data_IF_715477763163
#
_entry.id   IF_715477763163
#
_cell.length_a   1.000
_cell.length_b   1.000
_cell.length_c   1.000
_cell.angle_alpha   90.00
_cell.angle_beta   90.00
_cell.angle_gamma   90.00
#
_symmetry.space_group_name_H-M   'P 1'
#
loop_
_entity.id
_entity.type
_entity.pdbx_description
1 polymer ?
#
# COMPACT_ATOMS: atom_id res chain seq x y z
N UNK A 1 3.54 -38.82 -5.54
CA UNK A 1 2.77 -37.81 -7.14
C UNK A 1 2.27 -36.61 -6.84
N UNK A 2 2.80 -36.02 -7.59
CA UNK A 2 2.39 -34.15 -7.70
C UNK A 2 1.17 -34.27 -8.83
N UNK A 3 0.23 -34.28 -9.06
CA UNK A 3 -0.47 -33.95 -10.66
C UNK A 3 -1.29 -32.80 -10.78
N UNK A 4 -1.95 -32.45 -12.24
CA UNK A 4 -2.79 -30.96 -12.02
C UNK A 4 -4.14 -31.33 -11.19
N UNK A 5 -4.51 -32.48 -11.27
CA UNK A 5 -5.90 -33.13 -10.38
C UNK A 5 -6.12 -32.20 -8.95
N UNK A 6 -4.50 -32.06 -8.27
CA UNK A 6 -4.60 -31.31 -7.12
C UNK A 6 -4.98 -29.73 -7.22
N UNK A 7 -6.01 -29.64 -6.41
CA UNK A 7 -5.94 -28.00 -6.22
C UNK A 7 -4.84 -27.12 -5.78
N UNK A 8 -4.19 -27.66 -4.42
CA UNK A 8 -3.17 -27.02 -3.81
C UNK A 8 -2.20 -28.10 -3.32
N UNK A 9 -0.89 -27.89 -3.98
CA UNK A 9 0.08 -28.35 -3.57
C UNK A 9 1.43 -27.70 -3.51
N UNK A 10 2.26 -28.44 -2.35
CA UNK A 10 3.60 -27.63 -2.29
C UNK A 10 5.27 -28.86 -2.93
N UNK A 11 5.65 -28.10 -3.08
CA UNK A 11 7.11 -28.68 -3.64
C UNK A 11 8.22 -28.48 -2.33
N UNK A 12 8.71 -29.04 -2.20
CA UNK A 12 10.19 -28.92 -1.37
C UNK A 12 11.21 -29.34 -2.25
N UNK A 13 12.50 -28.87 -2.28
CA UNK A 13 13.74 -28.84 -2.77
C UNK A 13 14.39 -28.89 -2.22
N UNK A 14 15.83 -29.65 -2.06
CA UNK A 14 16.94 -29.03 -1.65
C UNK A 14 17.82 -28.02 -1.39
N UNK A 15 17.41 -27.36 -2.77
CA UNK A 15 18.05 -25.49 -2.74
C UNK A 15 16.85 -25.04 -3.50
N UNK A 16 16.50 -23.24 -2.96
CA UNK A 16 15.84 -22.62 -3.13
C UNK A 16 16.58 -21.29 -3.84
N UNK A 17 16.14 -20.60 -5.07
CA UNK A 17 16.79 -19.65 -5.10
C UNK A 17 15.46 -18.47 -5.08
N UNK A 18 14.24 -18.93 -4.79
CA UNK A 18 13.15 -18.10 -3.78
C UNK A 18 13.14 -17.22 -2.55
N UNK A 19 13.41 -16.30 -2.88
CA UNK A 19 12.68 -15.88 -1.27
C UNK A 19 11.16 -16.65 -0.51
N UNK A 20 11.97 -16.63 0.71
CA UNK A 20 10.63 -16.92 1.35
C UNK A 20 10.19 -16.05 2.29
N UNK A 21 8.75 -15.60 2.30
CA UNK A 21 8.09 -14.78 3.27
C UNK A 21 8.68 -14.48 4.60
N UNK A 22 9.19 -13.35 4.76
CA UNK A 22 10.24 -13.01 5.92
C UNK A 22 10.20 -11.66 6.16
N UNK A 23 10.28 -10.93 7.45
CA UNK A 23 10.26 -9.75 7.75
C UNK A 23 9.17 -8.80 7.61
N UNK A 24 8.11 -9.20 6.95
CA UNK A 24 7.18 -8.29 6.17
C UNK A 24 7.04 -8.40 4.95
N UNK A 25 8.15 -8.79 3.54
CA UNK A 25 8.29 -8.78 2.54
C UNK A 25 8.08 -10.57 2.19
N UNK A 26 6.37 -10.49 1.45
CA UNK A 26 5.75 -11.35 0.37
C UNK A 26 7.32 -12.79 0.00
N UNK A 27 6.73 -13.65 0.17
CA UNK A 27 7.53 -14.47 -0.84
C UNK A 27 7.30 -14.33 -2.01
N UNK A 28 8.21 -14.83 -2.95
CA UNK A 28 8.66 -15.17 -4.46
C UNK A 28 7.60 -16.10 -5.18
N UNK A 29 7.22 -15.82 -6.15
CA UNK A 29 6.35 -16.34 -6.94
C UNK A 29 7.33 -16.96 -8.50
N UNK A 30 7.00 -17.96 -8.89
CA UNK A 30 7.32 -18.29 -9.82
C UNK A 30 7.35 -19.62 -10.60
N UNK A 31 8.08 -20.23 -11.23
CA UNK A 31 8.22 -21.48 -11.78
C UNK A 31 9.22 -22.40 -11.84
N UNK A 32 8.14 -23.41 -11.51
CA UNK A 32 9.84 -24.95 -10.80
C UNK A 32 9.29 -26.04 -11.98
N UNK A 33 10.41 -26.29 -12.91
CA UNK A 33 10.12 -27.32 -14.28
C UNK A 33 10.85 -28.36 -14.12
N UNK A 34 10.54 -29.31 -14.45
CA UNK A 34 11.41 -30.30 -14.70
C UNK A 34 10.97 -30.82 -16.34
N UNK A 35 11.82 -32.21 -16.56
CA UNK A 35 11.98 -32.32 -18.37
C UNK A 35 10.61 -32.79 -18.71
N UNK A 36 8.95 -32.94 -18.13
CA UNK A 36 7.52 -33.07 -18.47
C UNK A 36 6.98 -32.60 -17.58
N UNK A 37 7.11 -31.79 -16.63
CA UNK A 37 6.15 -30.99 -15.85
C UNK A 37 6.21 -29.62 -15.85
N UNK A 38 5.96 -28.58 -15.39
CA UNK A 38 5.32 -27.40 -15.05
C UNK A 38 4.33 -27.32 -13.41
N UNK A 39 5.38 -26.55 -12.41
CA UNK A 39 4.60 -26.35 -11.61
C UNK A 39 4.62 -24.46 -11.21
N UNK A 40 3.16 -23.98 -10.69
CA UNK A 40 3.69 -22.37 -10.32
C UNK A 40 3.31 -22.18 -9.12
N UNK A 41 4.57 -21.61 -8.88
CA UNK A 41 4.71 -20.98 -7.37
C UNK A 41 4.01 -19.72 -7.43
N UNK A 42 2.74 -19.91 -6.37
CA UNK A 42 1.70 -18.98 -5.91
C UNK A 42 3.02 -18.35 -4.33
N UNK A 43 3.47 -18.78 -4.31
CA UNK A 43 4.09 -18.60 -2.55
C UNK A 43 4.95 -19.14 -2.03
N UNK A 44 6.15 -18.44 -1.32
CA UNK A 44 6.89 -19.45 -0.54
C UNK A 44 7.08 -19.32 0.70
N UNK A 45 7.55 -20.09 1.27
CA UNK A 45 7.84 -20.22 2.56
C UNK A 45 8.82 -20.98 3.24
N UNK A 46 8.84 -20.91 4.58
CA UNK A 46 10.34 -21.28 5.31
C UNK A 46 9.95 -21.67 6.60
N UNK A 47 10.38 -22.92 6.66
CA UNK A 47 10.25 -23.56 7.99
C UNK A 47 11.23 -22.80 9.08
N UNK A 48 10.78 -23.24 10.50
CA UNK A 48 11.60 -22.93 11.53
C UNK A 48 12.92 -23.12 11.33
N UNK A 49 13.47 -24.56 10.81
CA UNK A 49 14.51 -25.42 10.86
C UNK A 49 15.53 -24.73 9.28
N UNK A 50 14.79 -23.94 8.18
CA UNK A 50 15.48 -23.77 7.33
C UNK A 50 15.38 -24.26 6.08
N UNK A 51 13.93 -25.00 5.98
CA UNK A 51 13.49 -25.89 5.38
C UNK A 51 12.54 -25.07 4.24
N UNK A 52 12.64 -24.70 2.46
CA UNK A 52 11.94 -23.71 1.72
C UNK A 52 11.03 -24.70 1.09
N UNK A 53 9.45 -24.45 1.12
CA UNK A 53 8.39 -25.00 1.05
C UNK A 53 7.99 -23.20 -0.68
N UNK A 54 7.32 -24.21 -1.38
CA UNK A 54 7.23 -24.04 -2.63
C UNK A 54 5.72 -23.76 -3.33
N UNK A 55 4.55 -23.04 -2.47
CA UNK A 55 3.00 -23.85 -3.03
C UNK A 55 2.65 -22.76 -3.98
N UNK A 56 1.93 -24.05 -4.45
CA UNK A 56 1.17 -23.81 -5.83
C UNK A 56 0.55 -24.74 -6.41
N UNK A 57 0.60 -24.91 -7.90
CA UNK A 57 -0.45 -25.79 -8.24
C UNK A 57 0.89 -26.54 -9.46
N UNK A 58 0.48 -27.74 -9.89
CA UNK A 58 0.72 -28.09 -11.37
C UNK A 58 -0.04 -27.53 -11.90
N UNK A 59 0.93 -27.31 -13.48
CA UNK A 59 0.48 -26.34 -14.77
C UNK A 59 0.29 -27.95 -15.58
N UNK A 60 1.39 -28.19 -15.90
CA UNK A 60 1.32 -29.63 -16.95
C UNK A 60 1.96 -30.69 -16.18
N UNK A 61 1.71 -32.00 -16.92
CA UNK A 61 2.60 -33.39 -16.22
C UNK A 61 2.36 -33.71 -14.51
N UNK A 62 3.78 -34.14 -14.32
CA UNK A 62 3.13 -35.37 -12.87
C UNK A 62 5.15 -34.73 -12.60
N UNK A 63 5.07 -34.92 -10.87
CA UNK A 63 6.00 -34.75 -10.27
C UNK A 63 6.31 -35.76 -9.39
N UNK A 64 7.53 -36.23 -9.38
CA UNK A 64 7.60 -37.66 -8.04
C UNK A 64 9.02 -36.61 -7.11
N UNK A 65 9.12 -37.90 -5.89
CA UNK A 65 10.45 -37.55 -5.12
C UNK A 65 11.34 -37.99 -5.90
N UNK A 66 12.50 -37.10 -5.87
CA UNK A 66 14.20 -37.23 -6.70
C UNK A 66 13.77 -36.73 -7.96
N UNK A 67 12.83 -36.15 -8.58
CA UNK A 67 13.64 -35.15 -10.13
C UNK A 67 13.52 -34.45 -9.45
N UNK A 68 15.14 -34.29 -10.94
CA UNK A 68 15.61 -32.93 -11.16
C UNK A 68 14.57 -31.71 -11.48
N UNK A 69 14.67 -30.60 -10.86
CA UNK A 69 14.24 -29.28 -11.17
C UNK A 69 14.72 -28.44 -11.36
N UNK A 70 13.84 -27.52 -12.07
CA UNK A 70 14.72 -25.89 -12.00
C UNK A 70 13.92 -25.20 -11.59
N UNK A 71 14.38 -24.33 -10.51
CA UNK A 71 13.73 -23.03 -10.48
C UNK A 71 13.49 -22.06 -10.87
N UNK A 72 12.74 -21.19 -11.76
CA UNK A 72 12.62 -19.92 -12.46
C UNK A 72 11.96 -18.73 -11.36
N UNK A 73 12.22 -18.14 -10.71
CA UNK A 73 11.56 -16.85 -10.42
C UNK A 73 11.05 -15.89 -10.93
N UNK A 74 9.88 -15.29 -10.58
CA UNK A 74 9.37 -14.23 -11.47
C UNK A 74 9.58 -12.56 -11.00
N UNK A 75 10.83 -12.32 -12.24
CA UNK A 75 11.88 -11.26 -11.65
C UNK A 75 11.01 -10.12 -11.77
N UNK A 76 9.80 -10.25 -12.73
CA UNK A 76 9.17 -8.73 -12.69
C UNK A 76 8.43 -8.76 -11.85
N UNK A 77 8.00 -9.56 -11.08
CA UNK A 77 7.37 -9.60 -9.82
C UNK A 77 8.32 -8.92 -8.87
N UNK A 78 9.75 -10.10 -8.52
CA UNK A 78 10.57 -9.70 -7.49
C UNK A 78 10.82 -8.39 -7.31
N UNK A 79 11.29 -7.40 -8.80
CA UNK A 79 11.86 -6.52 -9.07
C UNK A 79 10.66 -5.29 -8.55
N UNK A 80 9.47 -5.94 -8.84
CA UNK A 80 8.50 -4.56 -7.84
C UNK A 80 8.82 -4.37 -6.72
N UNK A 81 8.63 -5.71 -5.95
CA UNK A 81 8.94 -5.92 -4.62
C UNK A 81 10.25 -5.60 -4.03
N UNK A 82 11.27 -5.44 -4.83
CA UNK A 82 12.63 -4.65 -4.49
C UNK A 82 12.79 -3.30 -3.99
N UNK A 83 11.72 -2.50 -5.38
CA UNK A 83 11.58 -0.97 -5.47
C UNK A 83 10.85 -0.85 -3.94
N UNK A 84 9.54 -2.05 -3.06
CA UNK A 84 8.63 -1.00 -2.56
C UNK A 84 10.00 -1.87 -1.48
N UNK A 85 10.15 -2.44 -1.20
CA UNK A 85 10.94 -2.88 -0.20
C UNK A 85 12.27 -1.39 0.16
N UNK A 86 12.66 -1.45 -0.79
CA UNK A 86 13.68 -0.31 -0.80
C UNK A 86 13.22 0.85 -0.22
N UNK A 87 12.25 1.02 -1.26
CA UNK A 87 11.55 2.15 -0.25
C UNK A 87 10.76 2.30 1.17
N UNK A 88 10.84 1.33 1.45
CA UNK A 88 10.50 1.16 3.00
C UNK A 88 11.55 1.39 4.03
N UNK A 89 12.85 1.19 3.37
CA UNK A 89 14.24 1.76 4.89
C UNK A 89 13.57 2.77 4.06
N UNK A 90 13.58 3.75 3.39
CA UNK A 90 13.85 5.28 3.12
C UNK A 90 12.98 5.65 3.84
N UNK A 91 12.22 5.40 3.92
CA UNK A 91 10.31 5.62 4.41
C UNK A 91 10.52 6.03 6.00
N UNK A 92 11.23 5.13 6.54
CA UNK A 92 11.74 4.48 7.87
C UNK A 92 12.42 5.61 8.31
N UNK A 93 13.64 6.04 7.78
CA UNK A 93 14.60 6.93 7.58
C UNK A 93 13.76 8.75 7.63
N UNK A 94 13.20 8.66 6.92
CA UNK A 94 12.25 9.96 6.59
C UNK A 94 11.49 10.19 7.69
N UNK A 95 10.65 9.20 8.13
CA UNK A 95 10.04 9.23 9.39
C UNK A 95 10.55 9.87 10.72
N UNK A 96 11.68 8.88 10.75
CA UNK A 96 12.83 9.26 11.64
C UNK A 96 13.04 10.64 11.98
N UNK A 97 13.65 11.46 10.85
CA UNK A 97 14.36 12.45 10.25
C UNK A 97 13.26 13.37 10.89
N UNK A 98 12.19 13.41 10.65
CA UNK A 98 11.31 14.05 10.71
C UNK A 98 10.47 14.03 11.97
N UNK A 99 9.70 13.07 12.39
CA UNK A 99 9.45 12.85 13.54
C UNK A 99 9.70 12.42 14.98
N UNK A 100 10.90 12.10 14.97
CA UNK A 100 12.25 11.78 15.64
C UNK A 100 12.66 10.35 15.72
N UNK A 101 13.54 10.26 16.82
CA UNK A 101 14.19 8.82 17.07
C UNK A 101 13.28 7.59 17.50
N UNK A 102 11.90 8.11 18.36
CA UNK A 102 10.80 7.31 18.70
C UNK A 102 10.21 6.52 17.63
N UNK A 103 10.67 7.13 16.81
CA UNK A 103 9.72 6.58 15.52
C UNK A 103 10.71 5.04 15.17
N UNK A 104 9.77 3.82 15.40
CA UNK A 104 10.12 2.39 15.36
C UNK A 104 9.32 1.47 14.48
N UNK A 105 9.92 0.93 13.98
CA UNK A 105 8.42 -0.34 13.24
C UNK A 105 8.30 -1.33 14.30
N UNK A 106 6.62 -1.13 13.63
CA UNK A 106 5.93 -2.09 14.62
C UNK A 106 4.95 -3.32 13.85
N UNK A 107 4.99 -3.04 12.51
CA UNK A 107 4.94 -4.15 11.65
C UNK A 107 4.94 -3.90 10.09
N UNK A 108 5.08 -4.69 9.19
CA UNK A 108 5.67 -4.17 7.67
C UNK A 108 5.02 -5.17 6.54
N UNK A 109 4.20 -4.64 5.35
CA UNK A 109 3.95 -5.31 4.70
C UNK A 109 4.47 -5.10 3.28
N UNK A 110 5.40 -6.30 2.28
CA UNK A 110 6.05 -5.70 1.38
C UNK A 110 5.52 -6.42 0.58
N UNK A 111 4.68 -5.85 -0.76
CA UNK A 111 4.35 -6.87 -2.08
C UNK A 111 4.76 -6.17 -2.87
N UNK A 112 3.97 -6.37 -4.29
CA UNK A 112 4.42 -5.85 -5.87
C UNK A 112 3.66 -5.07 -6.08
N UNK A 113 2.52 -4.75 -5.41
CA UNK A 113 1.33 -3.45 -5.52
C UNK A 113 1.94 -2.07 -4.64
N UNK A 114 2.19 -2.47 -3.20
CA UNK A 114 2.30 -1.60 -2.38
C UNK A 114 3.30 -1.92 -1.05
N UNK A 115 3.97 -1.38 -0.15
CA UNK A 115 4.27 -1.18 1.03
C UNK A 115 2.97 -0.76 2.07
N UNK A 116 3.43 -1.27 3.09
CA UNK A 116 3.13 -0.79 4.29
C UNK A 116 3.55 -0.74 5.23
N UNK A 117 3.91 0.51 6.44
CA UNK A 117 4.78 0.83 7.52
C UNK A 117 4.17 0.97 8.63
N UNK A 118 3.80 0.27 9.51
CA UNK A 118 3.40 0.51 10.83
C UNK A 118 4.52 0.76 12.33
N UNK A 119 3.98 2.13 12.53
CA UNK A 119 4.80 2.59 13.54
C UNK A 119 4.65 3.37 14.76
N UNK A 120 5.60 2.94 15.64
CA UNK A 120 5.22 3.90 16.52
C UNK A 120 5.47 5.48 16.21
N UNK A 121 4.08 6.20 16.39
CA UNK A 121 4.30 7.58 17.03
C UNK A 121 2.62 7.84 17.72
N UNK A 122 2.31 8.83 18.29
CA UNK A 122 1.31 9.54 19.47
C UNK A 122 0.64 9.97 18.69
N UNK A 123 1.33 11.05 17.75
CA UNK A 123 0.58 12.25 17.12
C UNK A 123 -0.27 12.07 15.59
N UNK A 124 -1.29 12.59 15.25
CA UNK A 124 -1.86 12.27 13.59
C UNK A 124 -0.72 13.10 12.93
N UNK A 125 -0.24 12.89 12.06
CA UNK A 125 0.77 13.38 11.08
C UNK A 125 0.22 14.19 10.37
N UNK A 126 0.49 15.56 10.11
CA UNK A 126 -0.18 16.65 9.02
C UNK A 126 0.39 16.43 7.90
N UNK A 127 -0.34 16.71 7.02
CA UNK A 127 -0.53 17.10 5.80
C UNK A 127 0.93 17.38 5.22
N UNK A 128 1.10 18.40 5.31
CA UNK A 128 2.67 19.68 5.40
C UNK A 128 3.52 18.47 5.89
N UNK A 129 3.56 17.79 6.58
CA UNK A 129 4.32 16.59 7.49
C UNK A 129 4.71 15.46 6.63
N UNK A 130 3.44 14.71 6.30
CA UNK A 130 3.54 13.89 4.61
C UNK A 130 4.32 14.50 3.55
N UNK A 131 4.15 15.29 3.01
CA UNK A 131 4.69 16.24 1.85
C UNK A 131 5.93 16.38 2.37
N UNK A 132 6.25 16.72 3.19
CA UNK A 132 7.87 16.98 3.53
C UNK A 132 8.64 15.31 3.50
N UNK A 133 8.07 14.34 4.56
CA UNK A 133 8.53 13.12 3.97
C UNK A 133 8.44 12.62 2.92
N UNK A 134 7.69 12.59 1.79
CA UNK A 134 7.71 12.20 0.68
C UNK A 134 8.06 12.59 -0.20
N UNK A 135 8.69 14.62 -0.32
CA UNK A 135 9.60 15.15 -1.11
C UNK A 135 10.82 14.59 -0.33
N UNK A 136 11.43 14.13 0.68
CA UNK A 136 12.69 13.61 1.46
C UNK A 136 12.83 12.63 0.26
N UNK A 137 12.29 11.40 0.76
CA UNK A 137 12.32 10.01 -0.11
C UNK A 137 12.58 10.21 -1.22
N UNK A 138 11.44 10.97 -2.05
CA UNK A 138 12.15 11.40 -3.16
C UNK A 138 12.99 11.63 -3.82
N UNK A 139 13.69 12.69 -2.98
CA UNK A 139 14.71 13.67 -3.41
C UNK A 139 16.11 12.32 -3.25
N UNK A 140 15.93 11.52 -2.26
CA UNK A 140 17.16 10.63 -1.73
C UNK A 140 16.53 9.38 -2.91
N UNK A 141 16.03 9.40 -3.76
CA UNK A 141 15.60 8.46 -5.26
C UNK A 141 16.25 8.32 -6.16
N UNK A 142 15.87 9.98 -6.40
CA UNK A 142 16.25 10.97 -7.71
C UNK A 142 18.34 10.70 -7.42
N UNK A 143 18.80 10.79 -6.90
CA UNK A 143 20.30 10.48 -6.22
C UNK A 143 20.39 9.00 -6.99
N UNK A 144 21.83 9.20 -7.52
CA UNK A 144 22.29 7.62 -8.14
C UNK A 144 23.47 7.42 -6.83
N UNK A 145 22.58 6.55 -5.96
CA UNK A 145 23.52 5.88 -5.05
C UNK A 145 23.52 3.92 -5.27
N UNK A 146 24.63 3.37 -5.09
CA UNK A 146 24.80 1.63 -5.26
C UNK A 146 23.87 1.17 -3.55
N UNK A 147 22.96 0.39 -3.70
CA UNK A 147 22.95 -0.20 -2.30
C UNK A 147 24.03 -1.04 -2.04
N UNK A 148 24.32 -0.83 -0.60
CA UNK A 148 25.55 -1.65 -0.13
C UNK A 148 25.00 -2.22 0.90
N UNK A 149 25.41 -3.84 0.61
CA UNK A 149 25.01 -5.32 1.29
C UNK A 149 26.24 -5.80 1.71
N UNK A 150 26.62 -6.17 3.63
CA UNK A 150 27.83 -6.43 4.45
C UNK A 150 26.96 -7.17 5.42
N UNK A 151 27.51 -8.69 5.32
CA UNK A 151 27.35 -9.37 6.21
C UNK A 151 28.75 -9.22 7.50
N UNK A 152 27.94 -8.98 8.69
CA UNK A 152 28.85 -8.41 10.06
C UNK A 152 28.09 -8.89 11.23
N UNK A 153 29.18 -9.35 11.81
CA UNK A 153 28.74 -9.69 13.31
C UNK A 153 27.88 -8.25 14.09
N UNK A 154 26.51 -9.10 14.62
CA UNK A 154 25.31 -8.10 15.10
C UNK A 154 26.39 -6.69 15.80
N UNK A 155 26.94 -7.08 16.59
CA UNK A 155 27.60 -5.82 17.40
C UNK A 155 28.79 -4.80 16.54
N UNK A 156 29.20 -5.18 15.51
CA UNK A 156 30.10 -4.49 14.55
C UNK A 156 28.26 -3.87 13.83
N UNK A 157 27.15 -4.56 13.45
CA UNK A 157 25.93 -3.57 12.73
C UNK A 157 25.27 -2.31 13.53
N UNK A 158 25.21 -2.66 14.56
CA UNK A 158 25.24 -1.37 15.72
C UNK A 158 26.00 -0.52 16.19
N UNK A 159 27.28 -1.21 16.14
CA UNK A 159 28.60 0.07 16.38
C UNK A 159 28.15 0.97 15.06
N UNK A 160 28.06 0.63 13.88
CA UNK A 160 27.82 1.28 12.72
C UNK A 160 26.74 2.07 12.42
N UNK A 161 25.96 2.06 13.87
CA UNK A 161 24.61 2.57 13.24
C UNK A 161 23.43 2.03 13.29
N UNK A 162 23.88 0.89 12.78
CA UNK A 162 22.39 0.14 12.10
C UNK A 162 21.52 -0.08 12.84
N UNK A 163 19.86 0.10 12.17
CA UNK A 163 19.13 -0.24 13.06
C UNK A 163 18.54 -1.88 12.95
N UNK A 164 18.31 -2.48 14.02
CA UNK A 164 17.87 -3.38 14.46
C UNK A 164 16.13 -3.18 14.06
N UNK A 165 15.66 -4.15 13.54
CA UNK A 165 14.19 -4.24 13.62
C UNK A 165 12.77 -5.11 15.00
N UNK A 166 12.73 -4.43 15.19
CA UNK A 166 11.61 -4.34 16.59
C UNK A 166 11.22 -5.99 16.51
N UNK A 167 11.32 -6.90 17.20
CA UNK A 167 10.33 -8.41 17.75
C UNK A 167 11.48 -9.51 16.14
N UNK A 168 12.78 -8.88 15.68
CA UNK A 168 13.13 -10.08 15.10
C UNK A 168 14.44 -10.70 15.73
N UNK A 169 14.78 -12.21 15.72
CA UNK A 169 15.45 -13.09 16.11
C UNK A 169 16.93 -13.08 15.19
N UNK A 170 17.84 -12.25 15.67
CA UNK A 170 19.35 -12.22 14.55
C UNK A 170 20.20 -12.92 14.88
N UNK A 171 20.85 -13.93 14.70
CA UNK A 171 22.07 -14.90 14.60
C UNK A 171 23.21 -14.15 15.17
N UNK A 172 24.23 -15.04 15.11
CA UNK A 172 25.87 -13.87 15.48
C UNK A 172 26.41 -13.34 13.77
N UNK A 173 25.74 -13.43 12.82
CA UNK A 173 25.88 -12.73 11.59
C UNK A 173 24.85 -12.41 11.35
N UNK A 174 24.86 -10.83 10.76
CA UNK A 174 23.54 -9.88 10.74
C UNK A 174 23.97 -9.77 8.84
N UNK A 175 22.84 -9.89 8.02
CA UNK A 175 22.87 -8.87 7.02
C UNK A 175 23.08 -7.62 7.01
N UNK A 176 23.48 -6.50 6.62
CA UNK A 176 23.36 -5.20 6.92
C UNK A 176 22.92 -4.42 5.40
N UNK A 177 22.28 -3.98 5.14
CA UNK A 177 21.40 -2.80 4.28
C UNK A 177 21.31 -1.45 4.30
N UNK A 178 22.52 -0.85 2.87
CA UNK A 178 22.62 0.66 3.17
C UNK A 178 22.19 1.22 2.02
N UNK A 179 21.21 2.19 2.07
CA UNK A 179 20.58 2.57 0.92
C UNK A 179 20.55 3.90 1.01
N UNK A 180 21.04 4.54 0.28
CA UNK A 180 20.71 6.11 -0.24
C UNK A 180 22.08 6.52 0.23
N UNK A 181 22.37 7.69 0.15
CA UNK A 181 23.24 8.73 0.55
C UNK A 181 22.80 10.02 0.59
N UNK A 182 22.91 11.10 2.04
CA UNK A 182 23.20 12.73 2.10
C UNK A 182 24.25 12.55 3.27
N UNK A 183 24.82 13.86 2.14
CA UNK A 183 25.75 14.65 2.49
C UNK A 183 26.70 13.80 2.74
N UNK A 184 27.26 13.34 1.87
CA UNK A 184 28.66 11.71 1.60
C UNK A 184 28.28 11.15 3.22
N UNK A 185 26.89 10.56 3.74
CA UNK A 185 26.76 9.84 4.72
C UNK A 185 25.60 8.75 4.34
N UNK A 186 25.28 7.37 4.49
CA UNK A 186 24.52 6.76 4.49
C UNK A 186 23.70 7.10 5.03
N UNK A 187 22.26 7.13 4.47
CA UNK A 187 20.85 7.78 4.65
C UNK A 187 20.29 6.59 5.36
N UNK A 188 19.59 5.53 4.85
CA UNK A 188 19.91 4.27 5.65
C UNK A 188 20.27 3.15 6.05
N UNK A 189 20.68 2.65 7.19
CA UNK A 189 21.35 1.23 7.33
C UNK A 189 20.73 0.59 8.12
N UNK A 190 20.35 -0.55 7.94
CA UNK A 190 19.28 -1.44 8.99
C UNK A 190 19.69 -3.05 8.26
N UNK A 191 19.62 -4.01 9.57
CA UNK A 191 19.35 -5.17 9.58
C UNK A 191 18.44 -5.78 8.69
N UNK A 192 18.43 -6.51 7.84
CA UNK A 192 17.17 -6.62 6.92
C UNK A 192 17.84 -8.23 5.73
N UNK A 193 17.10 -8.78 6.13
CA UNK A 193 17.27 -10.11 5.25
C UNK A 193 16.57 -10.17 3.80
N UNK A 194 15.16 -8.91 3.61
CA UNK A 194 14.82 -8.88 2.14
C UNK A 194 15.45 -8.82 1.15
N UNK A 195 14.85 -8.61 -0.18
CA UNK A 195 15.26 -8.24 -1.60
C UNK A 195 15.52 -6.51 -1.81
N UNK A 196 16.57 -6.14 -2.36
CA UNK A 196 16.61 -4.96 -1.94
C UNK A 196 16.88 -4.62 -3.66
N UNK A 197 17.34 -3.78 -4.46
CA UNK A 197 17.51 -2.70 -5.79
C UNK A 197 18.88 -2.76 -5.40
N UNK A 198 19.51 -2.66 -6.74
CA UNK A 198 21.16 -2.60 -6.70
C UNK A 198 21.48 -1.07 -6.53
N UNK A 199 20.87 -0.42 -7.26
CA UNK A 199 20.67 1.44 -6.49
C UNK A 199 19.38 2.04 -6.58
N UNK A 200 19.48 3.04 -6.22
CA UNK A 200 18.52 3.69 -5.22
C UNK A 200 17.28 4.41 -6.62
N UNK A 201 18.08 4.74 -7.35
CA UNK A 201 17.16 5.38 -8.32
C UNK A 201 16.52 4.57 -9.22
N UNK A 202 16.74 2.48 -9.08
CA UNK A 202 15.84 1.77 -9.74
C UNK A 202 13.93 1.99 -9.11
N UNK A 203 14.38 1.93 -7.69
CA UNK A 203 12.79 2.81 -7.39
C UNK A 203 11.84 3.83 -7.99
N UNK A 204 12.41 4.66 -8.86
CA UNK A 204 11.68 5.76 -10.07
C UNK A 204 11.40 6.24 -9.22
N UNK A 205 9.72 6.22 -8.67
CA UNK A 205 8.89 6.75 -8.09
C UNK A 205 8.79 6.37 -6.71
N UNK A 206 7.99 7.19 -5.48
CA UNK A 206 7.51 7.44 -4.45
C UNK A 206 6.42 7.94 -4.43
N UNK A 207 4.89 7.65 -3.73
CA UNK A 207 4.12 8.35 -3.17
C UNK A 207 3.24 7.91 -2.08
N UNK A 208 2.74 8.07 -0.95
CA UNK A 208 2.31 8.16 0.36
C UNK A 208 0.71 7.77 -0.29
N UNK A 209 0.38 6.95 -0.24
CA UNK A 209 -1.48 6.80 -0.48
C UNK A 209 -1.88 6.75 0.48
N UNK A 210 -1.74 6.60 2.10
CA UNK A 210 -2.47 6.97 3.07
C UNK A 210 -1.60 6.93 3.99
N UNK A 211 -2.20 7.90 5.31
CA UNK A 211 -1.75 7.73 6.77
C UNK A 211 -2.70 7.98 7.72
N UNK A 212 -2.57 6.93 8.71
CA UNK A 212 -3.72 6.31 9.82
C UNK A 212 -3.43 5.74 10.90
N UNK A 213 -4.49 5.97 12.23
CA UNK A 213 -4.31 5.48 13.09
C UNK A 213 -4.52 3.92 13.23
N UNK A 214 -3.70 2.69 13.44
CA UNK A 214 -3.92 1.24 13.79
C UNK A 214 -4.29 0.91 15.42
N UNK A 215 -3.99 1.79 16.21
CA UNK A 215 -3.95 1.27 17.70
C UNK A 215 -3.20 2.79 18.50
N UNK A 216 -3.50 2.59 19.63
CA UNK A 216 -2.77 3.55 20.63
C UNK A 216 -1.45 3.58 20.33
N UNK A 217 -0.71 4.80 20.16
CA UNK A 217 0.70 4.82 19.47
C UNK A 217 1.09 4.22 18.23
N UNK A 218 0.08 3.95 17.55
CA UNK A 218 0.77 3.08 16.46
C UNK A 218 0.21 3.93 15.29
N UNK A 219 0.69 4.16 14.23
CA UNK A 219 0.64 4.96 13.30
C UNK A 219 0.78 3.70 11.37
N UNK A 220 0.13 4.21 10.70
CA UNK A 220 0.20 3.35 9.33
C UNK A 220 0.58 4.28 8.17
N UNK A 221 1.48 3.85 7.25
CA UNK A 221 1.39 4.93 5.92
C UNK A 221 1.52 3.27 5.27
N UNK A 222 0.63 3.63 4.20
CA UNK A 222 0.55 2.67 2.74
C UNK A 222 1.52 3.96 1.71
N UNK A 223 2.11 3.39 0.83
CA UNK A 223 2.89 4.07 -0.06
C UNK A 223 2.87 2.48 -1.31
N UNK A 224 3.36 3.32 -2.77
CA UNK A 224 3.41 2.56 -3.66
C UNK A 224 4.73 2.90 -4.55
N UNK A 225 5.68 2.74 -5.35
CA UNK A 225 7.07 2.76 -5.87
C UNK A 225 6.94 2.41 -7.88
N UNK A 226 7.13 3.33 -8.57
CA UNK A 226 7.88 3.03 -9.89
C UNK A 226 6.12 3.35 -10.60
N UNK A 227 6.13 2.56 -11.55
CA UNK A 227 4.93 2.21 -12.36
C UNK A 227 3.02 2.76 -11.69
N UNK A 228 3.74 1.98 -10.70
CA UNK A 228 2.16 2.12 -9.40
C UNK A 228 1.87 3.77 -8.97
N UNK A 229 2.61 4.38 -8.96
CA UNK A 229 2.35 5.66 -8.72
C UNK A 229 1.72 6.58 -9.88
N UNK A 230 1.81 6.31 -10.95
CA UNK A 230 1.01 6.76 -11.76
C UNK A 230 -0.20 5.83 -12.33
N UNK A 231 -0.24 4.69 -11.81
CA UNK A 231 -1.71 3.84 -12.14
C UNK A 231 -2.54 4.48 -10.66
N UNK A 232 -1.88 4.89 -9.28
CA UNK A 232 -2.27 5.51 -8.82
C UNK A 232 -3.29 6.72 -9.06
N UNK A 233 -2.30 7.39 -9.17
CA UNK A 233 -2.91 9.20 -9.80
C UNK A 233 -3.74 9.49 -10.74
N UNK A 234 -3.50 8.33 -11.53
CA UNK A 234 -4.75 8.11 -13.01
C UNK A 234 -6.13 7.62 -12.11
N UNK A 235 -5.78 6.88 -11.62
CA UNK A 235 -7.17 6.31 -11.03
C UNK A 235 -8.04 6.87 -9.99
N UNK A 236 -6.98 7.66 -9.18
CA UNK A 236 -7.58 9.13 -8.04
C UNK A 236 -8.16 10.05 -8.92
N UNK A 237 -7.46 10.09 -10.50
CA UNK A 237 -8.18 11.38 -10.78
C UNK A 237 -9.26 10.72 -11.33
N UNK A 238 -9.47 9.97 -11.81
CA UNK A 238 -11.07 9.18 -12.51
C UNK A 238 -12.24 9.15 -11.11
N UNK A 239 -11.87 8.78 -9.88
CA UNK A 239 -12.57 8.53 -9.17
C UNK A 239 -13.16 9.95 -8.56
N UNK A 240 -12.12 11.15 -8.52
CA UNK A 240 -12.70 12.47 -8.35
C UNK A 240 -13.35 13.23 -9.25
N UNK A 241 -13.25 12.64 -10.52
CA UNK A 241 -13.75 13.49 -11.69
C UNK A 241 -15.51 12.58 -11.62
N UNK A 242 -15.28 11.53 -10.99
CA UNK A 242 -16.52 10.67 -11.14
C UNK A 242 -17.62 11.31 -10.07
N UNK A 243 -16.48 11.69 -8.97
CA UNK A 243 -17.81 12.05 -7.49
C UNK A 243 -17.91 13.60 -8.26
N UNK A 244 -17.19 14.11 -8.54
CA UNK A 244 -17.58 15.56 -8.97
C UNK A 244 -18.88 15.40 -9.93
N UNK A 245 -18.97 14.79 -11.01
CA UNK A 245 -19.97 14.67 -11.74
C UNK A 245 -21.01 14.19 -11.02
N UNK A 246 -21.05 13.29 -10.27
CA UNK A 246 -22.44 12.69 -9.24
C UNK A 246 -22.60 14.02 -8.53
N UNK A 247 -21.44 14.53 -8.14
CA UNK A 247 -22.28 16.25 -6.84
C UNK A 247 -23.35 17.04 -7.89
N UNK A 248 -22.41 17.26 -9.58
CA UNK A 248 -23.29 17.52 -10.19
C UNK A 248 -25.08 17.15 -10.57
N UNK A 249 -24.74 16.27 -10.78
CA UNK A 249 -25.95 15.53 -11.50
C UNK A 249 -27.15 15.87 -10.39
N UNK A 250 -26.87 15.18 -9.03
CA UNK A 250 -27.63 15.57 -7.87
C UNK A 250 -27.86 17.37 -7.53
N UNK A 251 -27.06 17.76 -7.84
CA UNK A 251 -27.72 19.70 -7.86
C UNK A 251 -28.80 19.85 -8.89
N UNK A 252 -28.20 19.25 -10.24
CA UNK A 252 -28.97 19.75 -11.30
C UNK A 252 -30.59 19.04 -10.76
N UNK A 253 -30.58 17.64 -10.54
CA UNK A 253 -31.85 17.02 -10.01
C UNK A 253 -32.95 17.87 -8.78
N UNK A 254 -32.15 18.56 -7.74
CA UNK A 254 -32.72 19.22 -7.09
C UNK A 254 -33.54 20.10 -6.75
N UNK A 255 -32.00 21.22 -8.27
CA UNK A 255 -33.05 22.35 -8.89
C UNK A 255 -34.05 22.04 -9.51
N UNK A 256 -34.06 20.91 -10.34
CA UNK A 256 -35.25 20.44 -11.30
C UNK A 256 -36.34 20.08 -10.29
N UNK A 257 -36.36 19.31 -9.25
CA UNK A 257 -37.42 19.50 -8.33
C UNK A 257 -38.00 20.79 -7.41
N UNK A 258 -37.02 21.60 -7.30
CA UNK A 258 -37.42 23.18 -6.59
C UNK A 258 -38.46 23.90 -7.27
N UNK A 259 -37.86 23.91 -8.56
CA UNK A 259 -38.34 24.51 -9.72
C UNK A 259 -40.05 24.07 -10.20
N UNK A 260 -39.67 22.65 -10.14
CA UNK A 260 -41.30 22.13 -10.01
C UNK A 260 -42.30 22.47 -9.16
N UNK A 261 -41.89 22.76 -8.03
CA UNK A 261 -43.04 23.43 -6.88
C UNK A 261 -42.52 25.13 -6.93
N UNK A 262 -42.39 25.42 -8.12
CA UNK A 262 -42.15 26.67 -8.12
C UNK A 262 -41.78 27.65 -7.41
N UNK A 263 -40.23 27.39 -6.82
CA UNK A 263 -39.75 27.32 -5.56
C UNK A 263 -38.64 28.47 -6.78
N UNK A 264 -37.89 29.43 -6.35
CA UNK A 264 -36.77 30.67 -6.56
C UNK A 264 -35.67 30.35 -5.56
N UNK A 265 -34.49 29.84 -6.49
CA UNK A 265 -33.20 29.61 -5.76
C UNK A 265 -32.59 31.21 -5.38
N UNK A 266 -32.22 31.61 -4.44
CA UNK A 266 -31.94 32.87 -4.05
C UNK A 266 -30.06 32.81 -3.43
N UNK A 267 -29.70 31.51 -3.44
CA UNK A 267 -28.35 31.62 -2.78
C UNK A 267 -28.04 30.63 -3.64
N UNK A 268 -26.37 30.91 -3.58
CA UNK A 268 -25.46 30.30 -4.33
C UNK A 268 -24.27 29.46 -3.10
N UNK A 269 -23.24 28.31 -3.44
CA UNK A 269 -22.50 27.97 -2.38
C UNK A 269 -21.29 27.66 -3.51
N UNK A 270 -20.43 28.00 -3.28
CA UNK A 270 -18.60 27.53 -3.76
C UNK A 270 -18.42 26.08 -3.58
N UNK A 271 -18.88 25.02 -2.16
CA UNK A 271 -18.60 23.76 -1.78
C UNK A 271 -19.86 23.03 -2.08
N UNK A 272 -19.84 22.25 -3.37
CA UNK A 272 -20.89 21.65 -3.88
C UNK A 272 -21.84 20.61 -2.62
N UNK A 273 -20.90 20.12 -1.38
CA UNK A 273 -21.69 19.34 -1.06
C UNK A 273 -22.78 20.37 -0.11
N UNK A 274 -21.96 21.41 0.80
CA UNK A 274 -23.10 22.34 1.21
C UNK A 274 -23.79 23.03 0.54
N UNK A 275 -24.00 23.18 -1.00
CA UNK A 275 -25.32 23.32 -1.73
C UNK A 275 -25.76 22.46 -1.80
N UNK A 276 -25.82 21.16 -2.02
CA UNK A 276 -26.39 20.00 -2.31
C UNK A 276 -27.51 20.17 -0.97
N UNK A 277 -26.75 20.35 0.66
CA UNK A 277 -27.07 20.66 1.74
C UNK A 277 -28.45 21.47 2.09
N UNK A 278 -27.66 22.57 1.20
CA UNK A 278 -28.76 23.65 1.17
C UNK A 278 -30.29 23.61 0.60
N UNK A 279 -30.10 23.01 -0.99
CA UNK A 279 -31.24 22.81 -1.48
C UNK A 279 -32.12 21.77 -1.10
N UNK A 280 -31.31 20.90 -0.82
CA UNK A 280 -32.43 19.53 -0.15
C UNK A 280 -32.98 20.45 1.03
N UNK A 281 -33.09 20.94 1.98
CA UNK A 281 -33.11 21.69 3.19
C UNK A 281 -34.23 22.64 2.76
N UNK A 282 -34.27 23.38 1.60
CA UNK A 282 -35.27 24.30 0.90
C UNK A 282 -36.09 23.52 0.05
N UNK A 283 -36.00 22.43 -0.66
CA UNK A 283 -36.71 22.08 -1.15
C UNK A 283 -37.71 20.88 -0.11
N UNK A 284 -37.75 20.27 1.22
CA UNK A 284 -38.10 20.23 2.22
C UNK A 284 -39.06 20.78 2.84
N UNK A 285 -38.97 22.36 3.04
CA UNK A 285 -39.68 23.37 3.23
C UNK A 285 -40.50 23.63 1.90
N UNK A 286 -40.36 23.71 1.10
CA UNK A 286 -41.44 23.60 -0.11
C UNK A 286 -42.30 22.47 -0.03
N UNK A 287 -41.82 21.88 0.07
CA UNK A 287 -42.57 20.59 0.31
C UNK A 287 -44.26 20.25 1.40
N UNK A 288 -43.13 20.90 2.84
CA UNK A 288 -44.05 20.94 3.78
C UNK A 288 -45.45 21.69 3.61
N UNK A 289 -44.57 23.27 3.09
CA UNK A 289 -45.43 24.20 2.53
C UNK A 289 -46.81 24.10 1.61
N UNK A 290 -46.57 23.23 0.79
CA UNK A 290 -47.54 22.43 -0.36
C UNK A 290 -48.35 22.01 0.42
N UNK A 291 -47.94 20.67 1.29
CA UNK A 291 -48.99 19.70 2.06
C UNK A 291 -50.05 20.63 3.03
N UNK A 292 -49.79 21.43 3.74
CA UNK A 292 -50.23 22.30 4.40
C UNK A 292 -51.20 23.16 3.68
N UNK A 293 -50.64 23.77 2.35
CA UNK A 293 -51.60 24.45 1.98
C UNK A 293 -52.70 23.62 1.06
N UNK A 294 -52.45 22.53 0.66
CA UNK A 294 -53.41 21.11 0.35
C UNK A 294 -54.50 21.06 1.33
N UNK A 295 -54.11 20.41 3.02
CA UNK A 295 -55.03 20.12 3.96
C UNK A 295 -55.76 21.29 3.65
N UNK A 296 -55.53 22.86 4.09
CA UNK A 296 -56.08 24.43 4.16
C UNK A 296 -57.15 24.00 3.32
N UNK A 297 -56.83 23.63 1.96
CA UNK A 297 -57.83 23.62 1.16
C UNK A 297 -59.35 22.63 1.01
N UNK A 298 -58.47 21.55 1.39
CA UNK A 298 -59.56 20.18 1.80
C UNK A 298 -60.56 20.77 2.66
N UNK A 299 -60.09 20.80 3.73
CA UNK A 299 -61.25 21.35 5.46
C UNK A 299 -61.93 22.69 4.68
N UNK A 300 -61.56 23.53 3.28
CA UNK A 300 -62.29 24.81 3.18
C UNK A 300 -63.64 24.11 2.12
N UNK A 301 -63.00 23.08 1.34
CA UNK A 301 -64.57 22.44 0.65
C UNK A 301 -65.11 21.55 1.66
N UNK A 302 -65.11 20.64 2.92
CA UNK A 302 -65.82 20.24 3.85
C UNK A 302 -66.53 21.07 4.45
N UNK A 303 -66.21 22.50 4.68
CA UNK A 303 -67.59 23.57 5.65
C UNK A 303 -67.83 24.14 4.31
N UNK A 304 -68.16 23.87 3.00
CA UNK A 304 -69.10 24.71 2.26
C UNK A 304 -70.12 23.35 2.05
N UNK A 305 -70.32 22.40 2.36
CA UNK A 305 -71.11 21.17 2.20
C UNK A 305 -71.60 21.25 3.52
#
# INVERSE_FOLDING_TARGET
ELSNKIKKSAIITDESCFYAESGGQVGDKGIISSENAEFRVTDTRKTPQGIFIHFGNVISGNFKIGHEVKLKVDMSLRDLIKKNHSATHLLHAALRNNLGLHVAQRGSLVNENKLRFDFSHNKQISSKQIDTIQKEVTNIISNTCKTRIDIKSQEEAIKQGAMALFGEKYGEEVRVVTLGENNNKPYSIELCGGTHVTNVNEIEKFHIISEESVSSGVRRIEACTGNKVDEFISNKLKEDQLLEKKLDDKIINLISQINKLNGKISFSEENKNLYIKKLENYLDNLKNKSILSNEENNKIEETNI
#
